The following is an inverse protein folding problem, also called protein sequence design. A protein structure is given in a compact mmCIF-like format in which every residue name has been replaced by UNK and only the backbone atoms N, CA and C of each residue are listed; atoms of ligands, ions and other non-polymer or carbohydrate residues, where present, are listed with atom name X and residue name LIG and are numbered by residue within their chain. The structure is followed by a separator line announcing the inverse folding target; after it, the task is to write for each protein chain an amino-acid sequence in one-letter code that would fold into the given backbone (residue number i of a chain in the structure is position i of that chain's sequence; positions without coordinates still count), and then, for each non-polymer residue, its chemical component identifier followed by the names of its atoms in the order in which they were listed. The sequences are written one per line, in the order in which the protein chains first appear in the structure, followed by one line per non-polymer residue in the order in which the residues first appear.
data_IF_297723160878
#
_entry.id   IF_297723160878
#
_cell.length_a   1.000
_cell.length_b   1.000
_cell.length_c   1.000
_cell.angle_alpha   90.00
_cell.angle_beta   90.00
_cell.angle_gamma   90.00
#
_symmetry.space_group_name_H-M   'P 1'
#
loop_
_entity.id
_entity.type
_entity.pdbx_description
1 polymer ?
#
# COMPACT_ATOMS: atom_id res chain seq x y z
N UNK A 1 66.93 24.52 19.50
CA UNK A 1 65.96 23.79 17.84
C UNK A 1 65.00 22.70 18.41
N UNK A 2 64.02 22.82 18.95
CA UNK A 2 63.00 21.54 19.23
C UNK A 2 61.85 21.78 18.32
N UNK A 3 61.78 21.03 16.96
CA UNK A 3 60.48 21.50 16.16
C UNK A 3 59.93 19.99 16.51
N UNK A 4 58.21 20.44 16.85
CA UNK A 4 57.46 19.55 17.76
C UNK A 4 57.08 18.97 16.34
N UNK A 5 56.65 17.84 16.46
CA UNK A 5 55.88 16.83 15.30
C UNK A 5 54.22 17.23 15.48
N UNK A 6 53.72 18.13 15.08
CA UNK A 6 52.10 17.88 14.83
C UNK A 6 51.48 17.54 14.21
N UNK A 7 51.62 15.73 14.47
CA UNK A 7 50.23 14.95 13.96
C UNK A 7 48.73 15.30 13.90
N UNK A 8 48.90 16.12 12.69
CA UNK A 8 47.17 15.45 11.93
C UNK A 8 45.75 14.79 12.53
N UNK A 9 45.41 16.10 12.81
CA UNK A 9 43.74 15.64 13.59
C UNK A 9 42.80 16.31 12.62
N UNK A 10 42.82 15.57 11.30
CA UNK A 10 41.94 15.19 10.43
C UNK A 10 41.26 14.15 10.16
N UNK A 11 41.38 13.60 10.49
CA UNK A 11 40.53 12.08 10.00
C UNK A 11 38.96 11.86 11.10
N UNK A 12 38.71 12.57 12.15
CA UNK A 12 37.20 12.39 12.47
C UNK A 12 36.02 13.19 11.77
N UNK A 13 36.38 14.59 11.45
CA UNK A 13 35.12 14.96 10.98
C UNK A 13 34.15 14.57 9.47
N UNK A 14 35.40 14.49 8.69
CA UNK A 14 34.75 13.27 7.91
C UNK A 14 34.00 12.33 7.55
N UNK A 15 34.00 11.01 8.62
CA UNK A 15 32.75 10.14 9.09
C UNK A 15 31.87 10.28 9.25
N UNK A 16 31.65 11.53 10.26
CA UNK A 16 30.38 11.96 10.58
C UNK A 16 29.44 12.78 9.79
N UNK A 17 30.12 13.62 9.00
CA UNK A 17 29.69 14.46 7.60
C UNK A 17 29.24 13.38 6.65
N UNK A 18 29.79 12.38 6.40
CA UNK A 18 29.02 11.52 5.37
C UNK A 18 27.85 10.53 6.01
N UNK A 19 27.58 10.10 7.26
CA UNK A 19 26.65 9.63 8.15
C UNK A 19 25.60 10.06 8.02
N UNK A 20 26.13 11.80 8.22
CA UNK A 20 24.84 12.57 8.29
C UNK A 20 24.09 13.19 6.36
N UNK A 21 24.98 12.88 5.65
CA UNK A 21 24.58 12.86 4.57
C UNK A 21 24.07 11.91 3.89
N UNK A 22 24.25 10.81 4.50
CA UNK A 22 23.70 9.49 3.87
C UNK A 22 22.27 9.52 4.46
N UNK A 23 21.79 9.36 5.59
CA UNK A 23 20.36 9.44 6.70
C UNK A 23 19.35 10.30 5.95
N UNK A 24 20.09 11.70 5.29
CA UNK A 24 19.64 12.85 4.68
C UNK A 24 18.87 12.39 3.24
N UNK A 25 20.05 11.98 2.64
CA UNK A 25 19.23 10.95 1.27
C UNK A 25 18.23 9.84 1.54
N UNK A 26 18.84 9.37 2.59
CA UNK A 26 17.66 8.13 2.96
C UNK A 26 16.03 8.42 3.07
N UNK A 27 15.88 9.65 4.17
CA UNK A 27 14.87 10.51 4.17
C UNK A 27 14.19 10.55 3.22
N UNK A 28 15.30 11.38 1.75
CA UNK A 28 14.84 12.39 0.95
C UNK A 28 14.27 10.94 -0.27
N UNK A 29 15.28 9.88 -0.43
CA UNK A 29 15.01 8.63 -1.48
C UNK A 29 13.77 7.62 -0.58
N UNK A 30 13.18 7.95 0.62
CA UNK A 30 11.86 7.58 1.21
C UNK A 30 10.60 7.31 0.63
N UNK A 31 10.35 6.44 -0.62
CA UNK A 31 9.69 6.63 -1.39
C UNK A 31 8.15 6.85 -0.82
N UNK A 32 7.11 7.41 -1.38
CA UNK A 32 5.64 7.07 -1.10
C UNK A 32 5.00 5.80 -1.42
N UNK A 33 4.17 5.86 0.02
CA UNK A 33 3.42 4.35 -0.66
C UNK A 33 2.28 4.60 -1.71
N UNK A 34 2.07 4.30 -2.52
CA UNK A 34 1.17 4.28 -3.38
C UNK A 34 0.32 2.91 -3.59
N UNK A 35 -1.76 2.84 -3.30
CA UNK A 35 -1.96 1.38 -4.09
C UNK A 35 -1.63 1.02 -5.01
N UNK A 36 -1.78 -0.09 -5.19
CA UNK A 36 -1.50 -1.14 -6.77
C UNK A 36 -2.07 -0.23 -7.49
N UNK A 37 -3.59 -0.20 -7.75
CA UNK A 37 -4.40 0.88 -8.70
C UNK A 37 -3.17 1.60 -9.40
N UNK A 38 -2.92 2.76 -8.48
CA UNK A 38 -2.76 4.17 -8.19
C UNK A 38 -1.26 3.52 -9.03
N UNK A 39 -0.12 2.71 -8.81
CA UNK A 39 0.62 2.26 -9.31
C UNK A 39 0.58 1.91 -10.60
N UNK A 40 -0.27 0.75 -11.17
CA UNK A 40 -0.56 0.53 -12.21
C UNK A 40 -1.01 1.73 -13.27
N UNK A 41 -1.95 2.73 -12.70
CA UNK A 41 -1.85 3.97 -13.43
C UNK A 41 -1.12 4.70 -14.26
N UNK A 42 -0.01 5.23 -12.89
CA UNK A 42 1.40 5.52 -13.07
C UNK A 42 2.04 4.78 -14.65
N UNK A 43 2.53 3.38 -14.16
CA UNK A 43 3.17 3.16 -15.23
C UNK A 43 2.36 2.82 -16.64
N UNK A 44 1.18 2.85 -16.51
CA UNK A 44 0.60 3.08 -17.94
C UNK A 44 0.49 4.08 -18.30
N UNK A 45 0.45 5.23 -17.94
CA UNK A 45 0.69 6.82 -18.39
C UNK A 45 2.50 7.53 -18.29
N UNK A 46 3.27 6.59 -17.74
CA UNK A 46 4.72 7.36 -17.47
C UNK A 46 4.64 8.12 -18.48
N UNK A 47 4.42 7.85 -19.86
CA UNK A 47 5.07 8.69 -20.92
C UNK A 47 4.74 9.94 -20.95
N UNK A 48 3.16 10.06 -20.18
CA UNK A 48 2.73 11.77 -20.50
C UNK A 48 2.69 12.70 -19.21
N UNK A 49 3.95 12.40 -18.20
CA UNK A 49 3.98 13.32 -17.29
C UNK A 49 2.88 12.99 -16.49
N UNK A 50 3.12 14.08 -15.26
CA UNK A 50 2.76 14.16 -14.03
C UNK A 50 1.20 14.78 -14.28
N UNK A 51 0.80 15.62 -15.42
CA UNK A 51 -0.47 15.90 -15.50
C UNK A 51 -1.66 14.93 -15.97
N UNK A 52 -1.49 13.80 -16.07
CA UNK A 52 -2.45 12.24 -15.92
C UNK A 52 -3.14 12.41 -14.64
N UNK A 53 -3.04 13.12 -13.48
CA UNK A 53 -3.67 13.15 -12.50
C UNK A 53 -4.90 14.55 -12.29
N UNK A 54 -4.93 14.59 -13.98
CA UNK A 54 -5.74 16.41 -13.63
C UNK A 54 -6.45 15.94 -15.01
N UNK A 55 -7.72 16.57 -14.90
CA UNK A 55 -8.94 16.76 -16.07
C UNK A 55 -9.18 15.65 -16.78
N UNK A 56 -9.38 15.88 -17.83
CA UNK A 56 -9.61 14.61 -19.36
C UNK A 56 -8.75 12.79 -19.03
N UNK A 57 -8.09 12.93 -18.15
CA UNK A 57 -6.66 11.50 -18.27
C UNK A 57 -6.86 10.90 -17.15
N UNK A 58 -8.10 11.80 -16.26
CA UNK A 58 -8.11 10.79 -14.64
C UNK A 58 -9.66 10.64 -15.35
N UNK A 59 -10.78 11.10 -15.50
CA UNK A 59 -11.98 10.82 -15.81
C UNK A 59 -12.49 9.50 -16.21
N UNK A 60 -11.20 8.96 -16.92
CA UNK A 60 -11.55 7.39 -17.61
C UNK A 60 -11.10 6.07 -16.09
N UNK A 61 -10.41 6.63 -15.43
CA UNK A 61 -10.10 6.12 -14.31
C UNK A 61 -10.82 6.43 -13.30
N UNK A 62 -12.36 5.69 -12.57
CA UNK A 62 -13.38 6.19 -11.53
C UNK A 62 -11.93 5.66 -10.47
N UNK A 63 -11.44 4.76 -10.09
CA UNK A 63 -10.49 3.94 -8.95
C UNK A 63 -9.32 5.35 -8.77
N UNK A 64 -8.53 5.38 -9.23
CA UNK A 64 -7.76 6.58 -9.21
C UNK A 64 -8.14 8.34 -9.16
N UNK A 65 -9.75 8.14 -9.53
CA UNK A 65 -10.12 9.47 -9.29
C UNK A 65 -11.00 10.03 -7.90
N UNK A 66 -11.79 8.38 -7.53
CA UNK A 66 -11.92 8.57 -6.09
C UNK A 66 -11.05 8.78 -5.13
N UNK A 67 -9.98 7.99 -5.43
CA UNK A 67 -8.80 7.98 -4.47
C UNK A 67 -7.89 9.00 -4.09
N UNK A 68 -8.15 9.74 -5.34
CA UNK A 68 -7.41 11.26 -5.57
C UNK A 68 -8.33 12.52 -4.84
N UNK A 69 -9.55 12.54 -4.87
CA UNK A 69 -10.81 13.62 -4.74
C UNK A 69 -11.82 13.16 -4.01
N UNK A 70 -12.16 11.62 -3.65
CA UNK A 70 -13.60 11.37 -2.85
C UNK A 70 -13.13 11.65 -1.31
N UNK A 71 -12.23 12.34 -0.50
CA UNK A 71 -11.98 12.67 0.45
C UNK A 71 -12.10 13.89 1.40
N UNK A 72 -12.16 14.04 2.37
CA UNK A 72 -11.86 15.83 2.77
C UNK A 72 -10.35 16.27 2.18
N UNK A 73 -10.85 17.84 1.51
CA UNK A 73 -10.14 18.54 0.96
C UNK A 73 -8.11 18.73 1.46
N UNK A 74 -8.21 18.58 2.88
CA UNK A 74 -7.19 18.46 3.13
C UNK A 74 -6.30 16.96 2.82
N UNK A 75 -7.04 15.69 2.82
CA UNK A 75 -6.72 14.26 2.60
C UNK A 75 -6.58 14.46 0.65
N UNK A 76 -7.44 15.05 0.05
CA UNK A 76 -7.06 15.11 -1.44
C UNK A 76 -6.01 16.29 -1.96
N UNK A 77 -5.86 17.42 -1.60
CA UNK A 77 -4.21 17.92 -1.29
C UNK A 77 -3.13 17.11 -1.22
N UNK A 78 -3.30 16.10 0.04
CA UNK A 78 -2.33 15.44 0.48
C UNK A 78 -1.90 13.90 -0.60
N UNK A 79 -2.70 13.63 -0.92
CA UNK A 79 -2.78 12.33 -2.07
C UNK A 79 -2.61 12.62 -3.32
N UNK A 80 -2.75 13.97 -4.12
CA UNK A 80 -2.67 14.36 -5.19
C UNK A 80 -1.24 14.79 -5.00
N UNK A 81 -0.72 15.13 -3.73
CA UNK A 81 1.34 15.65 -3.69
C UNK A 81 1.52 14.05 -3.26
N UNK A 82 1.19 12.91 -3.21
CA UNK A 82 1.76 12.12 -2.92
C UNK A 82 1.53 11.25 -4.32
N UNK A 83 0.91 11.19 -5.19
CA UNK A 83 1.11 10.94 -6.64
C UNK A 83 1.71 11.54 -7.25
N UNK A 84 2.04 12.35 -7.68
CA UNK A 84 3.14 13.44 -7.90
C UNK A 84 4.49 12.99 -7.73
N UNK A 85 4.72 13.58 -6.11
CA UNK A 85 5.95 12.66 -5.80
C UNK A 85 6.16 11.10 -6.21
N UNK A 86 5.48 10.25 -5.97
CA UNK A 86 5.50 8.90 -6.78
C UNK A 86 5.87 8.64 -8.24
N UNK A 87 5.26 9.65 -9.16
CA UNK A 87 5.27 9.29 -10.59
C UNK A 87 7.01 9.98 -10.91
N UNK A 88 7.44 11.56 -9.99
CA UNK A 88 8.67 12.06 -10.28
C UNK A 88 9.90 11.18 -9.34
N UNK A 89 9.46 10.60 -8.21
CA UNK A 89 10.63 10.15 -7.74
C UNK A 89 10.52 8.53 -7.38
N UNK A 90 9.76 8.29 -7.72
CA UNK A 90 9.04 6.68 -7.55
C UNK A 90 8.60 6.08 -6.06
N UNK A 91 8.01 4.81 -6.43
CA UNK A 91 7.32 4.65 -5.31
C UNK A 91 7.17 3.00 -4.83
N UNK A 92 6.61 2.71 -3.61
CA UNK A 92 6.52 1.41 -3.11
C UNK A 92 4.46 1.39 -3.22
N UNK A 93 4.66 0.34 -4.04
CA UNK A 93 3.46 -0.06 -4.00
C UNK A 93 2.90 -0.69 -2.38
N UNK A 94 1.57 -0.07 -1.72
CA UNK A 94 1.29 -0.08 -0.26
C UNK A 94 0.15 -1.40 -0.68
N UNK A 95 0.82 -2.36 -0.22
CA UNK A 95 0.04 -3.66 -0.48
C UNK A 95 -1.13 -3.93 0.50
N UNK A 96 -2.56 -2.99 0.03
CA UNK A 96 -3.60 -3.04 0.78
C UNK A 96 -3.48 -4.96 1.58
N UNK A 97 -4.00 -4.00 2.77
CA UNK A 97 -4.46 -5.36 4.26
C UNK A 97 -5.46 -6.39 2.96
N UNK A 98 -5.30 -7.75 3.22
CA UNK A 98 -5.74 -8.41 2.79
C UNK A 98 -6.39 -9.31 4.06
N UNK A 99 -8.03 -9.37 4.49
CA UNK A 99 -8.74 -10.09 5.28
C UNK A 99 -9.01 -11.21 4.95
N UNK A 100 -9.54 -12.41 5.90
CA UNK A 100 -10.46 -13.45 5.80
C UNK A 100 -12.00 -12.99 6.26
N UNK A 101 -12.64 -13.37 6.01
CA UNK A 101 -14.34 -13.42 6.97
C UNK A 101 -14.50 -14.81 7.40
N UNK A 102 -14.21 -14.62 8.70
CA UNK A 102 -14.28 -15.84 9.87
C UNK A 102 -15.25 -15.73 10.38
N UNK A 103 -16.03 -16.76 10.01
CA UNK A 103 -17.69 -16.73 11.06
C UNK A 103 -17.19 -17.90 11.79
N UNK A 104 -17.86 -17.64 13.48
CA UNK A 104 -18.15 -18.68 14.53
C UNK A 104 -19.44 -19.24 14.34
N UNK A 105 -19.08 -20.48 14.34
CA UNK A 105 -20.57 -21.19 14.65
C UNK A 105 -21.16 -21.74 16.00
N UNK A 106 -21.96 -21.15 17.20
CA UNK A 106 -21.62 -21.19 18.59
C UNK A 106 -21.72 -22.61 18.77
N UNK A 107 -22.33 -23.34 18.37
CA UNK A 107 -22.59 -24.89 18.80
C UNK A 107 -21.46 -25.78 18.21
N UNK A 108 -20.83 -25.54 17.32
CA UNK A 108 -19.92 -26.41 16.33
C UNK A 108 -18.80 -26.39 17.12
N UNK A 109 -18.02 -27.38 17.12
CA UNK A 109 -16.58 -27.57 17.20
C UNK A 109 -15.86 -27.43 16.64
N UNK A 110 -16.14 -26.98 15.05
CA UNK A 110 -15.47 -26.49 13.84
C UNK A 110 -14.59 -25.15 14.48
N UNK A 111 -13.64 -25.48 13.86
CA UNK A 111 -12.33 -24.45 14.12
C UNK A 111 -12.52 -23.05 12.64
N UNK A 112 -13.16 -22.50 12.54
CA UNK A 112 -12.94 -21.38 11.84
C UNK A 112 -14.05 -21.68 10.52
N UNK A 113 -15.07 -20.81 10.36
CA UNK A 113 -15.54 -21.25 8.86
C UNK A 113 -15.06 -19.75 8.05
N UNK A 114 -14.33 -19.94 6.99
CA UNK A 114 -14.03 -19.09 5.75
C UNK A 114 -14.60 -19.09 4.97
N UNK A 115 -15.25 -17.54 4.65
CA UNK A 115 -16.23 -17.44 3.34
C UNK A 115 -15.27 -16.94 2.23
N UNK A 116 -15.92 -17.96 1.03
CA UNK A 116 -15.36 -17.46 -0.15
C UNK A 116 -15.94 -17.06 -0.97
N UNK A 117 -15.92 -16.12 -2.34
CA UNK A 117 -16.91 -15.82 -3.28
C UNK A 117 -16.06 -15.92 -4.44
N UNK A 118 -17.11 -16.53 -5.77
CA UNK A 118 -16.47 -16.62 -7.01
C UNK A 118 -16.96 -15.35 -7.90
N UNK A 119 -16.41 -15.32 -9.10
CA UNK A 119 -16.67 -14.39 -10.02
C UNK A 119 -18.28 -13.85 -10.37
N UNK A 120 -19.27 -14.72 -10.24
CA UNK A 120 -20.62 -14.67 -10.17
C UNK A 120 -21.33 -14.24 -9.13
N UNK A 121 -20.33 -13.99 -7.88
CA UNK A 121 -21.19 -13.57 -6.73
C UNK A 121 -21.33 -15.03 -5.88
N UNK A 122 -21.77 -16.21 -5.74
CA UNK A 122 -21.81 -17.22 -5.28
C UNK A 122 -20.67 -17.39 -4.14
N UNK A 123 -21.62 -17.87 -3.01
CA UNK A 123 -20.51 -17.78 -2.30
C UNK A 123 -20.17 -19.22 -1.44
N UNK A 124 -19.43 -19.68 -1.16
CA UNK A 124 -19.05 -20.92 -0.39
C UNK A 124 -18.15 -20.65 0.85
N UNK A 125 -17.84 -21.89 1.47
CA UNK A 125 -16.89 -22.25 2.84
C UNK A 125 -16.00 -22.97 2.60
N UNK A 126 -15.11 -22.80 3.64
CA UNK A 126 -13.93 -23.64 3.76
C UNK A 126 -13.72 -23.81 5.32
N UNK A 127 -13.60 -25.05 5.94
CA UNK A 127 -13.04 -25.50 7.12
C UNK A 127 -11.61 -25.16 7.36
N UNK A 128 -11.16 -24.48 8.41
CA UNK A 128 -9.84 -24.26 8.31
C UNK A 128 -9.31 -22.96 6.90
N UNK A 129 -8.34 -22.74 7.90
CA UNK A 129 -7.45 -21.57 6.61
C UNK A 129 -7.70 -22.14 5.11
N UNK A 130 -8.49 -20.93 4.16
CA UNK A 130 -8.56 -21.70 2.84
C UNK A 130 -7.47 -21.77 1.91
N UNK A 131 -7.04 -22.94 1.34
CA UNK A 131 -5.82 -22.78 -0.05
C UNK A 131 -6.98 -21.88 -1.08
N UNK A 132 -5.86 -20.94 -1.79
CA UNK A 132 -6.56 -20.25 -2.92
C UNK A 132 -6.67 -21.07 -3.69
N UNK A 133 -8.03 -20.85 -3.88
CA UNK A 133 -8.70 -22.07 -5.56
C UNK A 133 -8.58 -21.49 -6.50
N UNK A 134 -8.66 -21.74 -7.83
CA UNK A 134 -8.76 -20.79 -9.26
C UNK A 134 -10.33 -20.36 -9.44
N UNK A 135 -10.82 -20.91 -8.82
CA UNK A 135 -12.55 -20.48 -8.91
C UNK A 135 -13.51 -19.55 -7.75
N UNK A 136 -12.09 -19.50 -6.87
CA UNK A 136 -13.06 -18.96 -5.23
C UNK A 136 -11.69 -18.35 -4.61
N UNK A 137 -12.08 -16.82 -4.26
CA UNK A 137 -11.73 -15.97 -3.50
C UNK A 137 -11.71 -15.77 -2.14
N UNK A 138 -11.05 -16.13 -1.50
CA UNK A 138 -11.33 -16.36 0.45
C UNK A 138 -10.11 -15.45 0.98
N UNK A 139 -9.49 -14.25 0.01
CA UNK A 139 -9.10 -13.27 1.06
C UNK A 139 -9.58 -11.34 0.15
N UNK A 140 -9.80 -10.46 0.73
CA UNK A 140 -10.63 -9.37 0.62
C UNK A 140 -9.99 -7.70 1.29
N UNK A 141 -10.17 -7.30 0.20
CA UNK A 141 -10.03 -5.63 0.99
C UNK A 141 -10.84 -5.59 1.62
N UNK A 142 -10.68 -4.68 2.74
CA UNK A 142 -11.91 -3.98 3.31
C UNK A 142 -13.14 -3.20 2.71
N UNK A 143 -12.55 -2.78 1.44
CA UNK A 143 -13.85 -2.29 0.44
C UNK A 143 -14.59 -3.08 0.37
N UNK A 144 -13.88 -4.05 -0.70
CA UNK A 144 -14.71 -5.55 -1.12
C UNK A 144 -15.39 -6.48 -0.23
N UNK A 145 -15.26 -6.15 1.10
CA UNK A 145 -16.11 -6.89 2.14
C UNK A 145 -17.42 -6.04 2.44
N UNK A 146 -16.80 -4.50 2.41
CA UNK A 146 -17.89 -3.81 2.86
C UNK A 146 -19.09 -3.81 1.48
N UNK A 147 -18.51 -4.32 0.50
CA UNK A 147 -19.28 -3.78 -1.22
C UNK A 147 -20.44 -5.28 -1.20
N UNK A 148 -19.65 -6.37 -0.36
CA UNK A 148 -20.07 -7.41 -0.28
C UNK A 148 -21.41 -7.17 0.58
N UNK A 149 -20.85 -6.88 1.67
CA UNK A 149 -21.74 -6.61 2.86
C UNK A 149 -21.41 -5.97 4.04
N UNK A 150 -21.27 -4.95 4.57
CA UNK A 150 -20.84 -4.25 5.42
C UNK A 150 -20.75 -5.19 6.96
N UNK A 151 -21.48 -6.10 6.99
CA UNK A 151 -21.89 -7.03 8.50
C UNK A 151 -20.78 -7.77 8.73
N UNK A 152 -20.56 -8.23 7.03
CA UNK A 152 -18.96 -9.08 7.42
C UNK A 152 -17.48 -8.60 8.10
N UNK A 153 -17.51 -6.90 7.91
CA UNK A 153 -16.37 -6.01 8.69
C UNK A 153 -16.15 -6.97 10.14
N UNK A 154 -17.24 -6.75 10.90
CA UNK A 154 -17.18 -7.66 12.43
C UNK A 154 -16.08 -9.08 12.19
N UNK A 155 -16.26 -9.89 11.25
CA UNK A 155 -15.65 -11.02 11.36
C UNK A 155 -14.46 -11.43 10.27
N UNK A 156 -14.07 -9.70 9.70
CA UNK A 156 -12.46 -9.96 9.22
C UNK A 156 -11.06 -9.95 9.97
N UNK A 157 -10.40 -11.26 9.89
CA UNK A 157 -9.28 -11.17 10.34
C UNK A 157 -8.05 -11.46 9.41
N UNK A 158 -7.23 -10.44 9.80
CA UNK A 158 -6.53 -10.37 8.45
C UNK A 158 -5.34 -11.07 8.73
N UNK A 159 -4.91 -11.10 6.84
CA UNK A 159 -3.68 -12.13 6.38
C UNK A 159 -2.47 -12.01 6.82
N UNK A 160 -1.48 -12.63 7.51
CA UNK A 160 -0.40 -12.78 7.67
C UNK A 160 0.25 -12.81 6.49
N UNK A 161 1.43 -11.96 6.40
CA UNK A 161 1.77 -11.91 4.89
C UNK A 161 3.35 -13.22 5.59
N UNK A 162 3.36 -14.63 5.01
CA UNK A 162 4.42 -15.34 4.97
C UNK A 162 5.75 -15.04 4.53
#
# INVERSE_FOLDING_TARGET
MHIVEEKSKLTHPIKEERGMKMKELDELLKKVKVPAFVAEYIEAHRKWGPGIFIGDWLADNDAVDKWLYNNSEKENNRRFLIAVKAFVEGYEVEEEPLFYIRLTIPSSSVVGLYLGFNKDGIFDHSYGKPHVTWDWKYTFTEHEIKSIDERYWPFAVPVEKV
#
